data_IF_407262478529
#
_entry.id   IF_407262478529
#
_cell.length_a   1.000
_cell.length_b   1.000
_cell.length_c   1.000
_cell.angle_alpha   90.00
_cell.angle_beta   90.00
_cell.angle_gamma   90.00
#
_symmetry.space_group_name_H-M   'P 1'
#
loop_
_entity.id
_entity.type
_entity.pdbx_description
1 polymer ?
#
# COMPACT_ATOMS: atom_id res chain seq x y z
N UNK A 1 49.93 -8.84 38.47
CA UNK A 1 48.57 -9.01 37.61
C UNK A 1 48.21 -9.49 36.31
N UNK A 2 48.89 -9.89 35.36
CA UNK A 2 48.55 -10.93 34.96
C UNK A 2 47.17 -11.79 34.71
N UNK A 3 46.98 -12.54 36.13
CA UNK A 3 45.94 -13.14 36.50
C UNK A 3 44.74 -12.15 36.78
N UNK A 4 44.74 -11.22 36.74
CA UNK A 4 43.51 -10.65 36.61
C UNK A 4 43.14 -9.67 35.57
N UNK A 5 44.03 -9.37 34.67
CA UNK A 5 44.37 -9.11 33.20
C UNK A 5 42.97 -10.33 32.55
N UNK A 6 44.15 -11.62 32.57
CA UNK A 6 42.86 -13.14 32.33
C UNK A 6 41.73 -12.82 32.34
N UNK A 7 41.57 -12.63 33.75
CA UNK A 7 40.32 -12.77 34.53
C UNK A 7 38.87 -11.97 33.74
N UNK A 8 39.42 -10.91 33.50
CA UNK A 8 38.69 -9.73 32.60
C UNK A 8 38.51 -10.41 30.81
N UNK A 9 39.19 -10.69 30.65
CA UNK A 9 39.11 -10.95 28.83
C UNK A 9 38.31 -12.41 29.42
N UNK A 10 38.07 -12.84 30.54
CA UNK A 10 37.67 -14.36 30.36
C UNK A 10 36.35 -13.94 30.57
N UNK A 11 35.82 -12.90 31.51
CA UNK A 11 34.58 -12.70 31.60
C UNK A 11 34.03 -11.32 30.73
N UNK A 12 34.56 -11.19 30.06
CA UNK A 12 34.47 -10.49 28.59
C UNK A 12 34.21 -11.02 27.21
N UNK A 13 34.99 -12.34 27.15
CA UNK A 13 34.79 -13.33 26.41
C UNK A 13 33.44 -14.03 26.63
N UNK A 14 33.26 -14.57 27.88
CA UNK A 14 31.34 -15.29 28.32
C UNK A 14 30.62 -13.81 28.19
N UNK A 15 30.69 -13.35 28.45
CA UNK A 15 29.69 -11.97 28.19
C UNK A 15 29.55 -11.90 26.39
N UNK A 16 30.59 -12.12 25.71
CA UNK A 16 30.52 -12.27 23.99
C UNK A 16 29.85 -13.48 23.89
N UNK A 17 30.12 -14.75 24.44
CA UNK A 17 29.60 -16.02 24.52
C UNK A 17 27.33 -16.04 24.21
N UNK A 18 27.54 -15.12 26.01
CA UNK A 18 26.14 -15.32 26.15
C UNK A 18 25.30 -14.30 25.04
N UNK A 19 25.64 -13.48 24.65
CA UNK A 19 24.99 -12.48 23.74
C UNK A 19 25.04 -13.33 22.61
N UNK A 20 26.23 -13.86 22.00
CA UNK A 20 25.95 -14.28 20.64
C UNK A 20 24.76 -15.32 20.52
N UNK A 21 24.39 -15.83 21.42
CA UNK A 21 23.46 -17.29 21.53
C UNK A 21 21.87 -16.47 20.84
N UNK A 22 21.64 -15.56 20.71
CA UNK A 22 20.57 -15.16 20.06
C UNK A 22 20.87 -15.66 18.60
N UNK A 23 20.24 -16.17 17.80
CA UNK A 23 20.65 -16.62 16.47
C UNK A 23 19.36 -15.95 16.19
N UNK A 24 19.51 -14.50 15.64
CA UNK A 24 18.71 -13.73 14.68
C UNK A 24 18.66 -14.31 13.07
N UNK A 25 17.75 -15.69 12.78
CA UNK A 25 18.43 -15.47 11.14
C UNK A 25 17.83 -15.12 10.42
N UNK A 26 18.13 -13.64 10.24
CA UNK A 26 17.30 -12.49 9.25
C UNK A 26 17.82 -12.62 8.03
N UNK A 27 17.13 -12.83 7.00
CA UNK A 27 17.27 -13.02 5.77
C UNK A 27 18.14 -11.54 5.38
N UNK A 28 18.59 -11.39 4.45
CA UNK A 28 19.78 -10.16 3.78
C UNK A 28 18.51 -9.24 3.06
N UNK A 29 17.81 -8.24 3.71
CA UNK A 29 17.34 -7.01 2.99
C UNK A 29 16.94 -7.33 1.43
N UNK A 30 16.47 -7.24 0.99
CA UNK A 30 16.36 -6.98 -1.09
C UNK A 30 15.63 -5.78 -1.53
N UNK A 31 16.26 -5.07 -2.36
CA UNK A 31 15.57 -4.41 -3.41
C UNK A 31 15.03 -5.19 -4.79
N UNK A 32 13.45 -4.79 -4.15
CA UNK A 32 13.03 -5.42 -5.87
C UNK A 32 12.30 -3.72 -5.88
N UNK A 33 12.47 -3.93 -7.60
CA UNK A 33 12.17 -3.30 -8.74
C UNK A 33 10.48 -3.87 -8.84
N UNK A 34 9.72 -3.28 -9.41
CA UNK A 34 8.26 -3.95 -9.75
C UNK A 34 7.94 -2.38 -10.47
N UNK A 35 7.03 -3.43 -11.64
CA UNK A 35 6.01 -1.96 -12.53
C UNK A 35 4.71 -2.93 -12.34
N UNK A 36 3.63 -1.77 -12.49
CA UNK A 36 2.11 -2.05 -12.57
C UNK A 36 2.19 -2.52 -14.23
N UNK A 37 1.10 -3.53 -14.22
CA UNK A 37 0.48 -3.89 -15.39
C UNK A 37 -0.72 -3.76 -15.57
N UNK A 38 -1.47 -3.70 -14.10
CA UNK A 38 -3.01 -3.20 -14.29
C UNK A 38 -4.07 -3.23 -13.21
N UNK A 39 -4.97 -2.64 -13.48
CA UNK A 39 -5.78 -2.65 -11.71
C UNK A 39 -7.00 -3.68 -11.83
N UNK A 40 -7.39 -4.26 -10.45
CA UNK A 40 -8.70 -4.49 -10.40
C UNK A 40 -9.15 -3.79 -9.28
N UNK A 41 -10.14 -4.36 -9.17
CA UNK A 41 -11.36 -3.19 -8.39
C UNK A 41 -12.60 -3.87 -7.62
N UNK A 42 -12.60 -3.40 -6.14
CA UNK A 42 -13.34 -4.25 -5.30
C UNK A 42 -14.91 -3.34 -4.67
N UNK A 43 -15.74 -3.73 -4.86
CA UNK A 43 -16.57 -2.96 -3.93
C UNK A 43 -16.42 -3.03 -2.50
N UNK A 44 -16.17 -1.57 -1.31
CA UNK A 44 -16.30 -1.76 -0.13
C UNK A 44 -17.34 -1.76 0.74
N UNK A 45 -17.70 -1.99 1.70
CA UNK A 45 -18.57 -1.47 2.84
C UNK A 45 -17.64 -1.02 3.91
N UNK A 46 -17.82 0.37 4.76
CA UNK A 46 -16.24 0.32 5.73
C UNK A 46 -17.86 -0.30 7.24
N UNK A 47 -18.99 -1.21 6.96
CA UNK A 47 -19.70 -1.55 8.32
C UNK A 47 -18.96 -2.90 8.21
N UNK A 48 -18.54 -3.63 7.14
CA UNK A 48 -17.62 -4.83 7.44
C UNK A 48 -16.56 -5.12 8.03
N UNK A 49 -15.92 -6.26 8.93
CA UNK A 49 -14.89 -6.17 9.23
C UNK A 49 -13.79 -6.69 7.60
N UNK A 50 -12.48 -5.67 8.35
CA UNK A 50 -11.48 -5.56 7.54
C UNK A 50 -11.28 -7.65 6.69
N UNK A 51 -11.09 -7.33 5.52
CA UNK A 51 -10.56 -6.38 4.45
C UNK A 51 -11.86 -5.07 3.89
N UNK A 52 -13.35 -5.49 4.20
CA UNK A 52 -14.00 -4.53 4.14
C UNK A 52 -15.09 -5.34 3.01
N UNK A 53 -14.30 -6.14 2.44
CA UNK A 53 -15.26 -6.12 0.68
C UNK A 53 -16.47 -6.73 0.38
N UNK A 54 -16.94 -6.39 -0.38
CA UNK A 54 -18.06 -6.79 -0.41
C UNK A 54 -18.68 -6.99 -1.98
N UNK A 55 -19.15 -8.71 -1.74
CA UNK A 55 -19.16 -9.30 -3.14
C UNK A 55 -20.24 -8.75 -4.21
N UNK A 56 -21.10 -8.40 -3.97
CA UNK A 56 -22.12 -7.48 -4.35
C UNK A 56 -23.64 -6.70 -3.51
N UNK A 57 -24.10 -5.76 -3.18
CA UNK A 57 -24.98 -5.86 -2.85
C UNK A 57 -25.65 -3.90 -2.67
N UNK A 58 -26.60 -3.89 -2.16
CA UNK A 58 -27.51 -2.59 -1.38
C UNK A 58 -26.46 -2.37 -0.21
N UNK A 59 -25.45 -1.26 -0.46
CA UNK A 59 -24.47 -0.33 0.64
C UNK A 59 -24.82 0.96 0.96
N UNK A 60 -24.91 1.10 2.15
CA UNK A 60 -25.61 2.68 2.55
C UNK A 60 -24.13 3.73 2.28
N UNK A 61 -24.54 4.51 1.46
CA UNK A 61 -23.79 5.58 0.61
C UNK A 61 -22.76 6.27 1.61
N UNK A 62 -22.58 6.25 2.39
CA UNK A 62 -22.08 6.82 3.63
C UNK A 62 -20.63 5.61 4.21
N UNK A 63 -21.12 4.69 4.05
CA UNK A 63 -19.90 3.33 4.11
C UNK A 63 -19.13 3.12 3.03
N UNK A 64 -19.63 3.39 1.54
CA UNK A 64 -19.50 2.59 0.59
C UNK A 64 -17.82 3.37 0.35
N UNK A 65 -16.58 2.60 -0.23
CA UNK A 65 -16.02 2.79 -1.10
C UNK A 65 -14.78 1.47 -1.77
N UNK A 66 -14.48 1.73 -2.42
CA UNK A 66 -13.45 1.45 -3.51
C UNK A 66 -12.20 0.50 -3.24
N UNK A 67 -11.85 -0.92 -3.33
CA UNK A 67 -10.67 -1.31 -3.16
C UNK A 67 -10.01 -1.39 -4.14
N UNK A 68 -8.78 -0.35 -3.98
CA UNK A 68 -8.21 -0.46 -5.87
C UNK A 68 -6.60 -1.65 -6.02
N UNK A 69 -6.63 -2.48 -6.46
CA UNK A 69 -5.32 -3.31 -6.31
C UNK A 69 -4.93 -3.24 -7.49
N UNK A 70 -3.41 -2.82 -7.47
CA UNK A 70 -2.57 -2.72 -8.53
C UNK A 70 -1.97 -4.32 -8.81
N UNK A 71 -2.08 -4.49 -9.76
CA UNK A 71 -1.72 -5.75 -10.42
C UNK A 71 -0.19 -5.70 -10.70
N UNK A 72 1.37 -6.21 -10.34
CA UNK A 72 2.45 -5.84 -10.19
C UNK A 72 3.55 -6.99 -10.94
N UNK A 73 4.37 -6.67 -11.39
CA UNK A 73 5.08 -7.26 -11.82
C UNK A 73 6.57 -7.45 -11.33
N UNK A 74 7.29 -8.27 -10.85
CA UNK A 74 8.58 -7.92 -10.81
C UNK A 74 9.67 -7.93 -11.95
N UNK A 75 10.70 -6.74 -11.80
CA UNK A 75 11.77 -6.82 -12.99
C UNK A 75 13.11 -7.41 -12.68
N UNK A 76 13.56 -7.06 -11.16
CA UNK A 76 14.73 -7.11 -10.60
C UNK A 76 14.94 -7.12 -9.20
N UNK A 77 16.33 -7.87 -8.71
CA UNK A 77 16.29 -8.25 -7.39
C UNK A 77 17.45 -8.11 -7.08
N UNK A 78 17.69 -7.05 -6.24
CA UNK A 78 19.49 -6.87 -5.48
C UNK A 78 19.28 -7.09 -4.31
N UNK A 79 20.06 -8.13 -3.88
CA UNK A 79 20.67 -9.11 -2.98
C UNK A 79 21.76 -7.91 -2.15
N UNK A 80 22.40 -7.79 -1.07
CA UNK A 80 23.03 -6.78 -0.52
C UNK A 80 24.31 -7.79 -0.55
N UNK A 81 25.56 -7.52 -0.29
CA UNK A 81 26.76 -8.10 -0.25
C UNK A 81 27.25 -8.44 1.38
N UNK A 82 26.90 -9.62 1.75
CA UNK A 82 27.29 -9.80 3.14
C UNK A 82 28.54 -9.34 3.73
N UNK A 83 28.44 -8.41 4.35
CA UNK A 83 29.51 -8.30 4.93
C UNK A 83 30.12 -9.07 5.93
N UNK A 84 31.33 -9.32 6.04
CA UNK A 84 32.13 -10.23 6.56
C UNK A 84 32.85 -9.62 7.87
N UNK A 85 32.23 -9.62 8.75
CA UNK A 85 32.92 -8.54 10.36
C UNK A 85 32.86 -9.83 11.69
N UNK A 86 33.42 -9.81 12.64
CA UNK A 86 33.73 -9.97 13.98
C UNK A 86 32.58 -9.91 14.95
N UNK A 87 32.12 -8.67 14.32
CA UNK A 87 31.08 -8.23 15.78
C UNK A 87 29.76 -8.22 14.34
N UNK A 88 29.11 -9.01 14.81
CA UNK A 88 27.50 -9.23 14.03
C UNK A 88 26.78 -8.19 15.32
N UNK A 89 26.82 -7.17 14.46
CA UNK A 89 25.57 -6.38 15.24
C UNK A 89 24.66 -7.12 15.75
N UNK A 90 24.65 -7.14 17.10
CA UNK A 90 23.53 -7.35 18.24
C UNK A 90 21.69 -6.69 18.20
N UNK A 91 21.07 -6.64 17.11
CA UNK A 91 20.13 -5.92 16.72
C UNK A 91 19.09 -7.08 17.55
N UNK A 92 18.17 -6.58 18.34
CA UNK A 92 17.11 -7.18 19.29
C UNK A 92 16.00 -7.51 17.29
N UNK A 93 15.99 -9.16 17.37
CA UNK A 93 15.28 -9.84 16.44
C UNK A 93 14.07 -9.15 16.16
N UNK A 94 14.24 -7.96 15.06
CA UNK A 94 13.61 -7.52 14.13
C UNK A 94 14.74 -7.38 13.07
N UNK A 95 13.82 -8.42 11.68
CA UNK A 95 14.56 -8.25 10.82
C UNK A 95 13.53 -6.75 9.68
N UNK A 96 14.79 -6.10 9.00
CA UNK A 96 14.46 -5.25 8.07
C UNK A 96 13.45 -5.76 7.02
N UNK A 97 12.32 -4.89 6.64
CA UNK A 97 11.73 -5.63 4.89
C UNK A 97 12.79 -5.11 4.31
N UNK A 98 11.79 -5.76 3.07
CA UNK A 98 12.54 -6.19 1.80
C UNK A 98 11.86 -4.34 1.30
N UNK A 99 12.97 -3.99 0.22
CA UNK A 99 12.73 -2.31 -0.33
C UNK A 99 11.92 -2.87 -1.40
N UNK A 100 10.55 -1.96 -1.42
CA UNK A 100 9.69 -2.37 -3.00
C UNK A 100 9.90 -0.74 -3.85
N UNK A 101 10.85 -0.84 -4.70
CA UNK A 101 10.82 0.55 -5.96
C UNK A 101 9.54 0.20 -6.78
N UNK A 102 8.99 1.17 -7.37
CA UNK A 102 7.84 1.26 -8.31
C UNK A 102 9.01 1.97 -9.77
N UNK A 103 9.33 1.22 -10.96
CA UNK A 103 9.74 1.83 -12.25
C UNK A 103 8.93 3.05 -12.38
N UNK A 104 7.80 3.01 -12.35
CA UNK A 104 6.49 4.03 -12.62
C UNK A 104 5.78 4.84 -11.41
N UNK A 105 5.86 6.03 -11.35
CA UNK A 105 4.49 6.82 -10.49
C UNK A 105 3.60 7.05 -10.69
N UNK A 106 2.56 7.13 -10.01
CA UNK A 106 1.35 7.27 -10.43
C UNK A 106 1.18 8.92 -10.00
N UNK A 107 0.67 9.09 -11.30
CA UNK A 107 0.74 10.80 -11.92
C UNK A 107 -0.78 11.23 -11.29
N UNK A 108 -1.90 10.26 -11.83
CA UNK A 108 -3.00 10.96 -11.42
C UNK A 108 -4.26 9.65 -11.41
N UNK A 109 -5.35 9.57 -10.18
CA UNK A 109 -6.02 8.41 -10.44
C UNK A 109 -7.79 9.49 -10.68
N UNK A 110 -8.44 9.18 -11.61
CA UNK A 110 -9.82 9.30 -11.55
C UNK A 110 -11.09 8.20 -11.81
N UNK A 111 -12.15 8.73 -11.23
CA UNK A 111 -12.97 8.31 -10.43
C UNK A 111 -14.22 8.37 -11.10
N UNK A 112 -15.56 7.69 -12.19
CA UNK A 112 -16.01 8.05 -13.08
C UNK A 112 -17.45 6.89 -12.92
N UNK A 113 -18.62 7.26 -13.12
CA UNK A 113 -19.69 6.26 -12.95
C UNK A 113 -19.81 5.88 -14.22
N UNK A 114 -21.41 4.92 -14.38
CA UNK A 114 -21.50 4.62 -15.41
C UNK A 114 -23.00 5.29 -15.25
N UNK A 115 -23.40 5.90 -14.40
CA UNK A 115 -24.63 6.68 -14.36
C UNK A 115 -24.82 7.79 -13.61
N UNK A 116 -25.82 8.46 -14.16
CA UNK A 116 -25.78 10.29 -13.25
C UNK A 116 -25.72 10.29 -12.15
N UNK A 117 -24.62 10.76 -11.61
CA UNK A 117 -24.48 10.57 -10.12
C UNK A 117 -25.30 11.99 -9.37
N UNK A 118 -25.32 12.99 -9.94
CA UNK A 118 -26.32 14.25 -9.44
C UNK A 118 -26.22 14.90 -10.78
N UNK A 119 -27.20 16.14 -10.54
CA UNK A 119 -27.26 17.45 -11.57
C UNK A 119 -25.72 17.86 -12.78
N UNK A 120 -25.27 18.18 -11.69
CA UNK A 120 -23.62 18.58 -12.01
C UNK A 120 -23.05 17.26 -12.79
N UNK A 121 -23.16 16.12 -12.72
CA UNK A 121 -22.29 14.74 -12.50
C UNK A 121 -22.92 13.73 -13.52
N UNK A 122 -22.96 14.07 -14.79
CA UNK A 122 -24.09 13.05 -15.85
C UNK A 122 -22.93 11.81 -15.82
N UNK A 123 -23.76 11.08 -16.07
CA UNK A 123 -22.62 9.39 -16.74
C UNK A 123 -21.42 9.89 -17.39
N UNK A 124 -20.55 8.85 -17.21
CA UNK A 124 -19.06 9.25 -17.80
C UNK A 124 -18.22 10.63 -17.14
N UNK A 125 -18.82 11.50 -16.03
CA UNK A 125 -18.21 12.93 -15.39
C UNK A 125 -17.38 12.11 -14.69
N UNK A 126 -16.28 13.28 -14.49
CA UNK A 126 -15.41 12.78 -13.55
C UNK A 126 -15.84 12.95 -12.04
N UNK A 127 -15.68 11.88 -11.08
CA UNK A 127 -16.39 12.08 -9.58
C UNK A 127 -15.12 12.41 -8.52
N UNK A 128 -13.75 12.14 -9.23
CA UNK A 128 -13.06 12.01 -8.20
C UNK A 128 -12.87 12.86 -6.90
N UNK A 129 -13.31 13.93 -7.07
CA UNK A 129 -13.28 14.99 -6.12
C UNK A 129 -14.61 14.00 -4.92
N UNK A 130 -15.05 13.57 -5.04
CA UNK A 130 -16.17 12.72 -4.54
C UNK A 130 -15.65 11.59 -3.54
N UNK A 131 -14.59 11.12 -4.07
CA UNK A 131 -13.52 10.05 -3.39
C UNK A 131 -12.68 10.50 -2.56
N UNK A 132 -12.27 10.05 -1.29
CA UNK A 132 -11.14 10.51 -0.78
C UNK A 132 -10.11 8.94 -0.27
N UNK A 133 -9.20 9.04 -0.08
CA UNK A 133 -8.20 8.21 0.17
C UNK A 133 -8.12 8.16 1.68
N UNK A 134 -8.28 7.00 2.37
CA UNK A 134 -7.84 6.90 3.99
C UNK A 134 -6.36 6.60 4.08
N UNK A 135 -5.46 7.15 4.67
CA UNK A 135 -4.16 7.27 4.88
C UNK A 135 -3.81 7.20 6.76
N UNK A 136 -4.19 6.32 7.04
CA UNK A 136 -4.06 5.81 8.61
C UNK A 136 -5.52 6.20 9.24
N UNK A 137 -5.15 7.06 9.83
CA UNK A 137 -6.39 7.76 10.61
C UNK A 137 -6.98 8.81 10.17
N UNK A 138 -6.62 9.25 8.85
CA UNK A 138 -7.07 10.33 7.76
C UNK A 138 -7.79 10.23 6.71
N UNK A 139 -8.58 11.35 6.18
CA UNK A 139 -8.84 10.80 4.56
C UNK A 139 -8.52 12.37 3.94
N UNK A 140 -7.76 12.22 2.94
CA UNK A 140 -7.29 13.19 2.09
C UNK A 140 -7.70 12.86 0.66
N UNK A 141 -7.35 13.87 -0.21
CA UNK A 141 -7.76 14.35 -1.72
C UNK A 141 -6.87 13.31 -2.24
N UNK A 142 -7.57 12.53 -3.47
CA UNK A 142 -6.97 11.67 -4.19
C UNK A 142 -5.68 12.40 -5.05
N UNK A 143 -5.58 13.59 -5.10
CA UNK A 143 -4.62 14.38 -5.36
C UNK A 143 -3.14 14.34 -4.41
N UNK A 144 -3.83 14.75 -3.29
CA UNK A 144 -2.95 15.14 -2.25
C UNK A 144 -2.27 13.63 -1.60
N UNK A 145 -2.71 12.42 -1.86
CA UNK A 145 -2.74 10.89 -1.77
C UNK A 145 -1.53 10.72 -2.70
N UNK A 146 -1.61 10.89 -3.90
CA UNK A 146 -0.96 11.17 -5.18
C UNK A 146 0.17 11.68 -4.99
N UNK A 147 0.49 12.77 -4.61
CA UNK A 147 1.25 13.85 -4.34
C UNK A 147 2.15 13.24 -2.95
N UNK A 148 1.49 13.23 -1.89
CA UNK A 148 2.68 12.03 -0.67
C UNK A 148 2.96 10.96 -1.40
N UNK A 149 2.59 10.31 -2.23
CA UNK A 149 3.23 8.90 -2.37
C UNK A 149 4.12 9.06 -3.46
N UNK A 150 4.10 10.19 -3.72
CA UNK A 150 6.08 10.06 -4.59
C UNK A 150 7.63 10.39 -3.42
N UNK A 151 6.85 10.67 -2.18
CA UNK A 151 7.55 11.03 -0.78
C UNK A 151 7.89 10.06 0.18
N UNK A 152 7.00 9.06 -0.16
CA UNK A 152 6.90 7.74 0.45
C UNK A 152 8.03 6.84 0.06
N UNK A 153 9.11 7.02 0.13
CA UNK A 153 10.25 6.24 -0.27
C UNK A 153 10.16 4.66 0.78
N UNK A 154 9.34 3.74 0.22
CA UNK A 154 9.50 2.08 0.54
C UNK A 154 8.34 1.65 1.78
N UNK A 155 7.21 0.94 1.63
CA UNK A 155 7.37 -0.27 1.95
C UNK A 155 6.23 -1.14 1.84
N UNK A 156 5.71 -1.16 0.88
CA UNK A 156 4.79 -1.70 0.02
C UNK A 156 4.22 -1.79 -1.53
N UNK A 157 4.04 -2.67 -2.10
CA UNK A 157 3.40 -3.12 -3.30
C UNK A 157 1.99 -1.81 -3.33
N UNK A 158 1.29 -1.89 -1.95
CA UNK A 158 0.04 -1.63 -1.99
C UNK A 158 -0.28 -0.14 -2.32
N UNK A 159 -0.38 0.33 -3.32
CA UNK A 159 -0.37 2.52 -3.36
C UNK A 159 -2.07 2.42 -3.05
N UNK A 160 -2.93 1.76 -2.62
CA UNK A 160 -4.28 2.27 -2.18
C UNK A 160 -4.48 0.70 -1.26
N UNK A 161 -3.84 0.58 -0.23
CA UNK A 161 -4.67 -0.30 0.82
C UNK A 161 -5.53 -0.06 1.53
N UNK A 162 -5.70 1.01 2.04
CA UNK A 162 -7.17 1.00 2.31
C UNK A 162 -8.46 1.25 1.96
N UNK A 163 -8.12 1.78 0.22
CA UNK A 163 -9.52 1.94 -0.16
C UNK A 163 -9.51 3.45 -0.47
N UNK A 164 -10.33 3.95 -1.25
CA UNK A 164 -11.26 4.96 -1.86
C UNK A 164 -12.53 5.45 -1.10
N UNK A 165 -12.85 6.20 -0.47
CA UNK A 165 -14.28 6.08 0.00
C UNK A 165 -15.00 7.28 -0.30
N UNK A 166 -16.50 7.11 -0.46
CA UNK A 166 -17.32 8.36 -1.29
C UNK A 166 -18.11 8.74 -0.05
N UNK A 167 -17.59 10.48 -0.77
CA UNK A 167 -18.09 10.96 0.49
C UNK A 167 -19.60 11.66 0.11
N UNK A 168 -20.04 11.92 -1.02
CA UNK A 168 -21.48 12.34 -1.08
C UNK A 168 -22.31 11.23 -1.86
N UNK A 169 -23.12 11.53 -1.59
CA UNK A 169 -24.59 10.49 -1.79
C UNK A 169 -24.82 10.85 -3.09
N UNK A 170 -24.93 9.66 -3.72
CA UNK A 170 -25.92 10.28 -5.27
C UNK A 170 -26.98 10.53 -4.95
N UNK A 171 -27.90 11.38 -5.68
CA UNK A 171 -29.09 12.12 -5.79
C UNK A 171 -29.75 11.81 -6.83
N UNK A 172 -29.44 10.72 -7.82
CA UNK A 172 -30.20 10.24 -9.06
C UNK A 172 -30.38 8.93 -9.33
N UNK A 173 -29.66 8.21 -9.81
CA UNK A 173 -29.18 6.74 -9.63
C UNK A 173 -29.23 6.37 -8.60
N UNK A 174 -29.10 5.25 -7.98
CA UNK A 174 -29.09 4.48 -7.01
C UNK A 174 -27.81 3.51 -7.45
N UNK A 175 -28.00 2.91 -8.69
CA UNK A 175 -27.17 1.50 -8.79
C UNK A 175 -26.15 2.17 -10.08
N UNK A 176 -25.15 2.04 -9.41
CA UNK A 176 -23.25 2.12 -10.14
C UNK A 176 -22.28 1.53 -10.40
N UNK A 177 -21.83 1.73 -11.35
CA UNK A 177 -20.74 0.53 -11.68
C UNK A 177 -19.44 1.77 -11.41
N UNK A 178 -18.86 1.90 -10.88
CA UNK A 178 -17.33 2.78 -11.02
C UNK A 178 -15.76 2.43 -11.76
N UNK A 179 -15.84 3.12 -12.67
CA UNK A 179 -14.78 2.88 -13.65
C UNK A 179 -13.31 4.06 -12.99
N UNK A 180 -12.23 3.38 -12.58
CA UNK A 180 -11.00 3.86 -12.13
C UNK A 180 -10.08 3.92 -13.44
N UNK A 181 -9.71 5.17 -13.23
CA UNK A 181 -8.73 5.59 -14.94
C UNK A 181 -7.02 5.71 -13.79
N UNK A 182 -6.56 5.25 -13.60
CA UNK A 182 -4.74 5.44 -13.46
C UNK A 182 -4.05 5.85 -14.74
N UNK A 183 -3.06 7.06 -14.40
CA UNK A 183 -2.09 7.37 -15.11
C UNK A 183 -0.79 7.66 -14.57
N UNK A 184 0.29 6.17 -15.17
CA UNK A 184 1.75 5.98 -14.93
C UNK A 184 2.65 7.31 -15.17
N UNK A 185 3.97 7.39 -14.42
CA UNK A 185 4.65 8.35 -15.52
C UNK A 185 5.12 7.93 -16.46
N UNK A 186 5.68 6.56 -17.19
CA UNK A 186 5.42 6.05 -18.09
C UNK A 186 4.62 6.49 -19.45
N UNK A 187 3.79 7.06 -19.12
CA UNK A 187 2.69 7.50 -20.10
C UNK A 187 1.72 6.31 -20.59
N UNK A 188 1.79 5.12 -19.61
CA UNK A 188 0.16 4.51 -19.78
C UNK A 188 -0.44 4.20 -19.05
N UNK A 189 -1.82 4.05 -19.27
CA UNK A 189 -3.36 3.88 -18.49
C UNK A 189 -3.83 2.74 -18.12
N UNK A 190 -3.68 2.50 -16.81
CA UNK A 190 -4.46 1.49 -16.09
C UNK A 190 -5.99 1.89 -15.97
N UNK A 191 -6.98 0.91 -16.56
CA UNK A 191 -8.18 1.15 -16.16
C UNK A 191 -8.82 -0.18 -15.89
N UNK A 192 -9.76 -0.14 -14.39
CA UNK A 192 -10.69 -1.08 -14.03
C UNK A 192 -11.67 -0.58 -13.44
N UNK A 193 -13.21 -1.19 -13.30
CA UNK A 193 -14.35 -1.52 -13.44
C UNK A 193 -14.04 -2.50 -12.09
N UNK A 194 -15.32 -1.80 -11.06
CA UNK A 194 -16.36 -2.40 -10.08
C UNK A 194 -16.84 -3.30 -10.61
N UNK A 195 -17.75 -3.82 -10.07
CA UNK A 195 -19.24 -4.35 -10.22
C UNK A 195 -20.19 -3.09 -9.49
N UNK A 196 -21.71 -3.39 -10.21
CA UNK A 196 -22.40 -3.06 -10.22
C UNK A 196 -22.95 -2.69 -8.28
N UNK A 197 -22.68 -1.99 -7.90
CA UNK A 197 -23.50 -1.71 -6.37
C UNK A 197 -24.99 -1.00 -6.56
N UNK A 198 -25.72 -1.05 -5.62
CA UNK A 198 -26.35 -0.25 -5.50
C UNK A 198 -26.44 0.73 -3.78
N UNK A 199 -26.53 1.69 -3.62
CA UNK A 199 -25.67 2.99 -3.09
C UNK A 199 -27.49 3.65 -2.41
N UNK A 200 -27.61 3.30 -1.29
CA UNK A 200 -28.62 4.06 -0.52
C UNK A 200 -28.45 5.27 0.51
#
# INVERSE_FOLDING_TARGET
MIKKILFVFGLALMAQLIVACVICDCPPVKTIYFTNKGASLKNMDSALPQPMIANSGIISSANYGIQVQLLTAQLSLIKPAITWGLMQSAYACSCSDDNFIAKEDILSLKVFSNNDFDVNHPKDADLSSYFKVKKGVTLISIDDYVKSSKDLSYNTRYAFNEGLFLQVKPSIAKKHTFKLIITLSDGRILEAETTEVELV
#
